data_IF_046380986238
#
_entry.id   IF_046380986238
#
_cell.length_a   1.000
_cell.length_b   1.000
_cell.length_c   1.000
_cell.angle_alpha   90.00
_cell.angle_beta   90.00
_cell.angle_gamma   90.00
#
_symmetry.space_group_name_H-M   'P 1'
#
loop_
_entity.id
_entity.type
_entity.pdbx_description
1 polymer ?
#
# COMPACT_ATOMS: atom_id res chain seq x y z
N UNK A 1 -16.57 -27.93 -27.85
CA UNK A 1 -17.02 -26.98 -26.98
C UNK A 1 -15.62 -27.13 -26.01
N UNK A 2 -14.03 -26.67 -26.96
CA UNK A 2 -12.58 -26.59 -26.34
C UNK A 2 -12.54 -26.53 -24.41
N UNK A 3 -12.08 -27.45 -23.71
CA UNK A 3 -12.02 -26.68 -22.15
C UNK A 3 -10.42 -26.89 -22.67
N UNK A 4 -10.09 -25.40 -22.90
CA UNK A 4 -8.82 -24.93 -22.85
C UNK A 4 -8.18 -24.48 -21.46
N UNK A 5 -7.78 -25.35 -20.72
CA UNK A 5 -6.91 -25.79 -19.25
C UNK A 5 -5.93 -24.69 -19.28
N UNK A 6 -6.60 -23.19 -19.59
CA UNK A 6 -5.39 -22.32 -19.06
C UNK A 6 -4.13 -22.91 -17.77
N UNK A 7 -3.83 -23.73 -17.62
CA UNK A 7 -3.12 -24.43 -16.77
C UNK A 7 -2.54 -22.38 -17.14
N UNK A 8 -2.59 -21.74 -15.50
CA UNK A 8 -2.02 -20.09 -15.94
C UNK A 8 -0.68 -20.01 -16.22
N UNK A 9 -0.17 -20.04 -17.30
CA UNK A 9 1.39 -19.49 -16.80
C UNK A 9 2.02 -18.75 -15.80
N UNK A 10 2.50 -19.42 -15.28
CA UNK A 10 3.35 -19.01 -13.73
C UNK A 10 4.01 -18.00 -13.96
N UNK A 11 3.37 -16.49 -14.16
CA UNK A 11 4.30 -15.52 -14.77
C UNK A 11 4.79 -14.76 -13.19
N UNK A 12 5.84 -14.95 -12.96
CA UNK A 12 6.17 -13.74 -11.73
C UNK A 12 5.37 -12.37 -11.73
N UNK A 13 4.23 -12.43 -10.18
CA UNK A 13 3.63 -11.23 -10.96
C UNK A 13 3.93 -9.97 -9.51
N UNK A 14 4.26 -9.04 -10.21
CA UNK A 14 5.45 -7.83 -9.81
C UNK A 14 4.23 -6.69 -9.27
N UNK A 15 4.18 -6.45 -7.98
CA UNK A 15 3.53 -5.47 -7.68
C UNK A 15 4.17 -4.19 -6.83
N UNK A 16 4.15 -2.96 -7.29
CA UNK A 16 5.19 -2.08 -7.01
C UNK A 16 3.90 -1.05 -6.40
N UNK A 17 4.71 -0.37 -5.06
CA UNK A 17 4.00 0.71 -4.25
C UNK A 17 5.33 1.54 -4.22
N UNK A 18 4.81 2.80 -4.03
CA UNK A 18 5.63 3.95 -3.99
C UNK A 18 5.02 4.66 -2.44
N UNK A 19 4.26 3.67 -1.74
CA UNK A 19 4.37 3.90 -0.45
C UNK A 19 4.79 3.48 0.81
N UNK A 20 6.65 3.89 0.98
CA UNK A 20 7.63 3.35 1.55
C UNK A 20 6.98 2.64 3.01
N UNK A 21 5.91 3.73 3.51
CA UNK A 21 5.34 3.26 4.98
C UNK A 21 4.74 2.08 5.32
N UNK A 22 4.21 1.48 3.96
CA UNK A 22 3.09 0.46 3.31
C UNK A 22 3.90 -0.51 3.19
N UNK A 23 5.14 -0.68 2.97
CA UNK A 23 6.46 -1.35 2.62
C UNK A 23 6.99 -1.84 4.10
N UNK A 24 6.99 -1.24 4.21
CA UNK A 24 7.59 -1.31 5.82
C UNK A 24 6.73 -1.80 6.86
N UNK A 25 5.35 -1.23 6.84
CA UNK A 25 4.79 -1.85 7.56
C UNK A 25 4.04 -3.63 7.82
N UNK A 26 4.55 -4.00 6.26
CA UNK A 26 4.21 -5.54 5.81
C UNK A 26 5.56 -5.83 5.72
N UNK A 27 6.57 -5.55 5.59
CA UNK A 27 8.14 -6.28 6.10
C UNK A 27 8.04 -5.98 7.68
N UNK A 28 7.06 -5.63 8.89
CA UNK A 28 7.36 -5.67 9.71
C UNK A 28 7.04 -7.10 10.78
N UNK A 29 7.93 -8.00 10.91
CA UNK A 29 7.36 -9.12 10.83
C UNK A 29 6.25 -9.39 12.60
N UNK A 30 6.85 -8.32 13.41
CA UNK A 30 6.34 -8.28 14.53
C UNK A 30 4.65 -7.26 15.02
N UNK A 31 4.70 -7.10 13.82
CA UNK A 31 3.45 -6.02 13.27
C UNK A 31 2.04 -7.08 13.89
N UNK A 32 1.11 -6.26 14.59
CA UNK A 32 -0.27 -6.78 15.17
C UNK A 32 -1.56 -6.61 14.39
N UNK A 33 -1.25 -6.29 13.37
CA UNK A 33 -2.33 -5.31 12.91
C UNK A 33 -2.76 -6.64 11.94
N UNK A 34 -4.20 -6.99 11.64
CA UNK A 34 -4.60 -8.16 11.79
C UNK A 34 -4.67 -8.03 9.56
N UNK A 35 -4.71 -6.75 8.93
CA UNK A 35 -4.51 -6.60 7.26
C UNK A 35 -3.11 -7.00 7.41
N UNK A 36 -1.87 -6.20 7.84
CA UNK A 36 -0.59 -7.04 7.27
C UNK A 36 -0.41 -8.60 7.82
N UNK A 37 -1.38 -8.81 8.83
CA UNK A 37 -0.55 -10.44 8.86
C UNK A 37 -1.58 -11.23 7.49
N UNK A 38 -2.42 -10.71 7.02
CA UNK A 38 -3.17 -11.91 6.51
C UNK A 38 -2.00 -11.67 4.79
N UNK A 39 -2.03 -9.92 4.96
CA UNK A 39 -1.23 -9.76 3.77
C UNK A 39 0.43 -10.54 3.52
N UNK A 40 0.71 -10.89 4.69
CA UNK A 40 1.90 -11.37 5.02
C UNK A 40 2.26 -12.92 4.90
N UNK A 41 0.90 -12.92 4.57
CA UNK A 41 0.37 -14.82 4.84
C UNK A 41 0.09 -15.00 3.56
N UNK A 42 -0.58 -14.26 2.55
CA UNK A 42 -0.82 -14.28 1.44
C UNK A 42 0.72 -14.15 0.41
N UNK A 43 1.48 -13.57 0.44
CA UNK A 43 2.87 -13.39 0.36
C UNK A 43 3.35 -14.58 0.54
N UNK A 44 3.54 -14.96 1.80
CA UNK A 44 4.37 -16.47 2.02
C UNK A 44 3.64 -17.80 1.02
N UNK A 45 2.15 -17.99 1.20
CA UNK A 45 1.64 -18.85 0.57
C UNK A 45 1.60 -18.68 -1.04
N UNK A 46 2.30 -17.35 -1.92
CA UNK A 46 1.80 -17.22 -3.33
C UNK A 46 3.69 -16.77 -3.47
N UNK A 47 4.42 -17.78 -3.28
CA UNK A 47 6.04 -17.61 -3.90
C UNK A 47 5.85 -16.47 -5.34
N UNK A 48 5.25 -16.84 -6.06
CA UNK A 48 5.30 -15.83 -7.59
C UNK A 48 4.75 -14.42 -7.13
N UNK A 49 4.60 -13.65 -6.02
CA UNK A 49 4.57 -12.62 -5.66
C UNK A 49 5.23 -11.86 -5.55
N UNK A 50 5.84 -11.22 -6.41
CA UNK A 50 7.04 -10.00 -5.92
C UNK A 50 6.72 -8.54 -5.58
N UNK A 51 6.51 -7.80 -4.11
CA UNK A 51 6.62 -6.92 -4.25
C UNK A 51 7.90 -6.05 -3.94
N UNK A 52 7.88 -4.62 -4.67
CA UNK A 52 8.70 -4.05 -4.96
C UNK A 52 8.43 -2.39 -4.69
N UNK A 53 9.34 -1.61 -3.83
CA UNK A 53 9.38 -0.36 -4.18
C UNK A 53 10.08 0.71 -4.82
N UNK A 54 8.71 1.15 -5.41
CA UNK A 54 8.92 2.49 -6.23
C UNK A 54 9.28 3.62 -5.92
N UNK A 55 9.87 4.33 -6.31
CA UNK A 55 10.44 6.14 -5.65
C UNK A 55 9.39 6.78 -6.09
N UNK A 56 8.75 7.46 -5.53
CA UNK A 56 7.57 8.56 -6.29
C UNK A 56 8.56 9.93 -6.64
N UNK A 57 8.05 10.47 -7.59
CA UNK A 57 9.13 11.19 -8.78
C UNK A 57 9.89 10.86 -9.67
N UNK A 58 9.80 9.91 -10.25
CA UNK A 58 10.24 9.71 -11.98
C UNK A 58 8.97 9.02 -12.10
N UNK A 59 8.40 10.22 -13.36
CA UNK A 59 6.90 10.01 -14.14
C UNK A 59 6.91 8.92 -14.62
N UNK A 60 6.44 7.32 -13.65
CA UNK A 60 6.05 6.41 -13.91
C UNK A 60 3.88 6.34 -13.89
N UNK A 61 4.03 6.53 -15.29
CA UNK A 61 2.73 6.92 -15.66
C UNK A 61 1.52 5.80 -15.01
N UNK A 62 2.04 4.87 -15.02
CA UNK A 62 1.29 3.61 -13.87
C UNK A 62 0.96 4.13 -12.23
N UNK A 63 1.51 5.11 -11.69
CA UNK A 63 1.55 5.27 -10.22
C UNK A 63 0.80 6.78 -10.35
N UNK A 64 1.00 7.75 -12.01
CA UNK A 64 0.12 8.86 -11.96
C UNK A 64 -1.25 8.72 -12.01
N UNK A 65 -1.53 7.43 -12.75
CA UNK A 65 -2.95 6.68 -13.08
C UNK A 65 -3.24 6.05 -12.39
N UNK A 66 -2.60 5.02 -11.22
CA UNK A 66 -3.23 4.66 -10.37
C UNK A 66 -3.49 5.91 -9.04
N UNK A 67 -2.65 6.93 -8.40
CA UNK A 67 -3.18 8.10 -7.74
C UNK A 67 -4.45 8.57 -8.21
N UNK A 68 -4.45 8.95 -9.60
CA UNK A 68 -5.96 9.77 -10.41
C UNK A 68 -7.20 8.65 -9.84
N UNK A 69 -6.87 7.59 -10.11
CA UNK A 69 -8.10 6.25 -10.16
C UNK A 69 -8.55 6.09 -8.30
N UNK A 70 -7.56 6.57 -7.75
CA UNK A 70 -7.51 6.25 -6.70
C UNK A 70 -8.69 7.51 -6.08
N UNK A 71 -8.19 9.02 -6.45
CA UNK A 71 -8.43 10.21 -6.38
C UNK A 71 -10.45 10.11 -6.47
N UNK A 72 -10.31 9.37 -8.02
CA UNK A 72 -11.90 9.04 -8.65
C UNK A 72 -12.84 8.37 -7.88
N UNK A 73 -11.93 7.33 -7.32
CA UNK A 73 -13.21 6.38 -6.33
C UNK A 73 -13.15 7.44 -5.07
N UNK A 74 -12.37 7.79 -4.88
CA UNK A 74 -12.77 9.01 -2.97
C UNK A 74 -13.73 9.95 -3.67
N UNK A 75 -13.97 10.30 -5.05
CA UNK A 75 -14.78 11.46 -5.73
C UNK A 75 -16.27 10.79 -6.22
N UNK A 76 -16.52 9.85 -6.56
CA UNK A 76 -17.39 9.05 -7.60
C UNK A 76 -17.95 7.71 -5.74
N UNK A 77 -17.31 7.94 -4.97
CA UNK A 77 -17.32 6.57 -3.91
C UNK A 77 -19.06 7.18 -2.84
N UNK A 78 -19.71 6.76 -2.56
CA UNK A 78 -20.52 7.39 -0.87
C UNK A 78 -19.73 8.22 -0.41
N UNK A 79 -20.40 9.43 0.23
CA UNK A 79 -19.11 10.34 0.92
C UNK A 79 -18.84 9.74 2.35
N UNK A 80 -18.22 9.29 2.30
CA UNK A 80 -17.15 8.47 3.38
C UNK A 80 -17.42 9.50 4.52
N UNK A 81 -18.45 10.34 5.43
CA UNK A 81 -18.51 10.95 6.04
C UNK A 81 -17.61 10.68 7.79
N UNK A 82 -16.20 11.19 7.31
CA UNK A 82 -15.38 10.83 7.83
C UNK A 82 -16.06 11.77 9.64
N UNK A 83 -15.66 11.45 10.43
CA UNK A 83 -16.36 11.64 11.74
C UNK A 83 -15.35 12.71 12.60
N UNK A 84 -14.13 12.98 11.90
CA UNK A 84 -13.31 13.75 11.66
C UNK A 84 -13.19 14.86 11.12
N UNK A 85 -12.83 16.10 11.12
CA UNK A 85 -12.41 17.06 10.19
C UNK A 85 -11.08 16.52 9.40
N UNK A 86 -11.03 16.52 7.70
CA UNK A 86 -9.78 16.36 7.54
C UNK A 86 -8.39 16.90 7.77
N UNK A 87 -8.63 18.27 8.65
CA UNK A 87 -7.60 18.72 9.28
C UNK A 87 -7.15 18.05 10.93
N UNK A 88 -7.45 17.11 11.77
CA UNK A 88 -7.67 16.43 12.30
C UNK A 88 -6.75 15.40 12.33
N UNK A 89 -7.21 14.66 11.00
CA UNK A 89 -6.20 13.61 10.39
C UNK A 89 -5.34 13.68 10.05
N UNK A 90 -4.93 15.45 9.18
CA UNK A 90 -3.74 16.34 8.64
C UNK A 90 -3.03 16.27 9.86
N UNK A 91 -3.32 16.37 11.19
CA UNK A 91 -2.31 16.66 12.23
C UNK A 91 -1.71 15.53 13.00
N UNK A 92 -2.58 14.24 12.63
CA UNK A 92 -2.57 13.13 13.05
C UNK A 92 -1.59 12.34 12.08
N UNK A 93 -1.65 12.61 11.73
CA UNK A 93 -0.51 12.12 10.24
C UNK A 93 0.96 12.93 10.65
N UNK A 94 0.74 14.52 10.77
CA UNK A 94 1.96 14.92 11.41
C UNK A 94 2.61 14.83 11.91
N UNK A 95 1.89 14.53 13.30
CA UNK A 95 2.07 14.17 14.57
C UNK A 95 2.78 12.98 14.73
N UNK A 96 2.63 11.73 13.58
CA UNK A 96 3.28 10.79 13.53
C UNK A 96 4.30 10.70 12.91
N UNK A 97 4.83 11.74 12.12
CA UNK A 97 5.89 11.66 11.07
C UNK A 97 6.93 12.74 11.92
N UNK A 98 6.38 13.66 12.59
CA UNK A 98 7.01 14.75 13.39
C UNK A 98 7.83 13.49 14.65
N UNK A 99 6.72 12.79 15.49
CA UNK A 99 7.22 11.61 16.36
C UNK A 99 8.13 11.19 15.68
N UNK A 100 8.50 10.23 14.68
CA UNK A 100 9.49 9.35 14.31
C UNK A 100 10.86 10.05 13.89
N UNK A 101 10.89 11.42 13.58
CA UNK A 101 11.88 12.62 13.34
C UNK A 101 12.77 12.43 14.24
N UNK A 102 11.55 13.09 15.50
CA UNK A 102 12.50 12.97 17.39
C UNK A 102 13.13 11.88 17.32
N UNK A 103 12.48 10.78 17.34
CA UNK A 103 12.76 9.64 17.84
C UNK A 103 14.53 9.07 17.46
N UNK A 104 14.61 10.00 16.13
CA UNK A 104 15.71 9.48 15.58
C UNK A 104 16.94 10.13 15.32
N UNK A 105 16.84 11.49 16.14
CA UNK A 105 17.72 12.39 16.58
C UNK A 105 18.42 12.07 17.99
N UNK A 106 17.21 11.24 18.91
CA UNK A 106 17.95 11.18 20.47
C UNK A 106 18.60 9.20 20.12
N UNK A 107 18.86 8.91 19.63
CA UNK A 107 19.75 7.36 19.58
C UNK A 107 20.74 7.75 18.59
#
# INVERSE_FOLDING_TARGET
MAIETTSSLHRPIKIRTDSLSSLMAILNPKSHHSIVREIQTLLLSHKHIHLRWLKAHVCYLGNECADQLAKEAITKGDPFLLPKPLSYLKSEIKSVSCFKHLARQLG
#
